data_IF_166309962638
#
_entry.id   IF_166309962638
#
_cell.length_a   1.000
_cell.length_b   1.000
_cell.length_c   1.000
_cell.angle_alpha   90.00
_cell.angle_beta   90.00
_cell.angle_gamma   90.00
#
_symmetry.space_group_name_H-M   'P 1'
#
loop_
_entity.id
_entity.type
_entity.pdbx_description
1 polymer ?
#
# COMPACT_ATOMS: atom_id res chain seq x y z
N UNK A 1 -0.29 14.27 2.93
CA UNK A 1 0.65 13.01 2.68
C UNK A 1 0.50 12.28 1.74
N UNK A 2 1.20 11.77 0.81
CA UNK A 2 0.78 10.55 -0.61
C UNK A 2 1.36 9.45 0.80
N UNK A 3 0.31 8.49 0.87
CA UNK A 3 0.42 6.76 1.52
C UNK A 3 -0.09 5.89 0.70
N UNK A 4 0.49 4.23 1.11
CA UNK A 4 -0.66 3.47 0.42
C UNK A 4 -1.45 2.99 1.25
N UNK A 5 -2.78 2.45 0.64
CA UNK A 5 -3.69 1.85 0.92
C UNK A 5 -3.88 0.16 1.82
N UNK A 6 -2.50 0.18 1.68
CA UNK A 6 -2.03 -1.46 1.55
C UNK A 6 -2.55 -1.98 2.83
N UNK A 7 -2.92 -1.36 4.03
CA UNK A 7 -3.78 -2.08 5.40
C UNK A 7 -5.26 -2.18 4.95
N UNK A 8 -5.68 -1.41 4.50
CA UNK A 8 -7.02 -1.41 4.24
C UNK A 8 -7.61 -2.43 3.24
N UNK A 9 -6.74 -2.20 2.04
CA UNK A 9 -6.94 -3.42 1.25
C UNK A 9 -6.69 -5.20 1.51
N UNK A 10 -5.78 -5.01 2.53
CA UNK A 10 -5.65 -6.63 2.71
C UNK A 10 -6.76 -6.78 3.87
N UNK A 11 -7.08 -6.01 4.92
CA UNK A 11 -7.89 -6.26 6.15
C UNK A 11 -8.91 -5.96 5.11
N UNK A 12 -9.71 -5.91 4.16
CA UNK A 12 -10.83 -6.12 3.50
C UNK A 12 -11.28 -7.49 2.96
N UNK A 13 -9.72 -7.95 2.46
CA UNK A 13 -9.78 -9.61 2.04
C UNK A 13 -9.33 -10.73 3.68
N UNK A 14 -9.37 -10.05 5.01
CA UNK A 14 -8.76 -10.81 5.97
C UNK A 14 -7.53 -11.54 5.25
N UNK A 15 -7.03 -10.60 4.74
CA UNK A 15 -5.16 -10.86 4.62
C UNK A 15 -3.89 -10.54 6.03
N UNK A 16 -3.02 -11.26 6.34
CA UNK A 16 -1.94 -10.40 6.94
C UNK A 16 -0.84 -9.90 6.15
N UNK A 17 0.25 -8.79 6.33
CA UNK A 17 1.05 -8.51 5.49
C UNK A 17 2.34 -9.77 4.77
N UNK A 18 2.06 -10.88 5.92
CA UNK A 18 2.84 -11.87 5.37
C UNK A 18 2.33 -13.03 4.04
N UNK A 19 1.09 -12.71 4.11
CA UNK A 19 0.54 -13.50 3.05
C UNK A 19 -0.03 -12.69 1.97
N UNK A 20 0.09 -11.37 1.83
CA UNK A 20 0.55 -10.21 0.82
C UNK A 20 1.90 -10.16 0.28
N UNK A 21 2.75 -10.08 1.37
CA UNK A 21 4.16 -10.61 0.61
C UNK A 21 4.47 -11.51 -0.03
N UNK A 22 3.98 -12.64 0.46
CA UNK A 22 4.11 -14.09 0.04
C UNK A 22 3.58 -13.87 -1.52
N UNK A 23 2.32 -13.58 -1.76
CA UNK A 23 1.98 -13.84 -3.10
C UNK A 23 2.21 -12.68 -4.14
N UNK A 24 2.75 -11.79 -3.68
CA UNK A 24 3.25 -10.37 -4.26
C UNK A 24 4.51 -10.65 -4.88
N UNK A 25 5.37 -11.65 -4.05
CA UNK A 25 6.41 -11.48 -3.96
C UNK A 25 7.45 -10.21 -3.54
N UNK A 26 7.10 -9.74 -3.17
CA UNK A 26 7.42 -7.94 -2.37
C UNK A 26 7.80 -8.72 -1.06
N UNK A 27 9.53 -8.44 -0.83
CA UNK A 27 10.45 -9.03 0.57
C UNK A 27 8.84 -8.28 1.86
N UNK A 28 8.56 -8.79 2.78
CA UNK A 28 8.27 -8.65 4.22
C UNK A 28 7.69 -7.21 4.65
N UNK A 29 9.92 -6.89 4.60
CA UNK A 29 10.29 -5.40 5.68
C UNK A 29 9.47 -4.35 4.47
N UNK A 30 9.99 -4.47 3.24
CA UNK A 30 9.74 -3.58 2.08
C UNK A 30 8.04 -3.11 2.07
N UNK A 31 7.32 -4.89 2.16
CA UNK A 31 5.82 -4.13 2.24
C UNK A 31 5.37 -3.54 3.35
N UNK A 32 5.97 -4.23 4.70
CA UNK A 32 5.75 -3.39 5.72
C UNK A 32 6.16 -1.73 5.92
N UNK A 33 7.37 -1.49 5.34
CA UNK A 33 7.46 0.14 5.23
C UNK A 33 6.68 0.47 4.17
N UNK A 34 6.02 -0.03 3.35
CA UNK A 34 5.29 0.40 2.40
C UNK A 34 4.04 0.77 2.97
N UNK A 35 2.91 -0.08 3.37
CA UNK A 35 1.94 -0.26 4.12
C UNK A 35 2.06 0.75 5.56
N UNK A 36 3.18 1.04 6.07
CA UNK A 36 3.60 1.67 6.98
C UNK A 36 4.01 3.23 7.12
N UNK A 37 4.00 3.80 5.46
CA UNK A 37 4.47 4.95 5.07
C UNK A 37 6.08 5.88 5.08
N UNK A 38 6.77 4.51 5.87
CA UNK A 38 8.31 4.53 6.26
C UNK A 38 9.20 4.58 5.25
N UNK A 39 8.73 3.77 3.65
CA UNK A 39 9.25 3.53 2.45
C UNK A 39 9.63 4.75 1.62
N UNK A 40 10.99 5.02 1.80
CA UNK A 40 11.60 6.13 1.11
C UNK A 40 11.33 6.34 -0.48
N UNK A 41 10.95 5.13 -1.30
CA UNK A 41 10.48 5.27 -2.60
C UNK A 41 9.38 3.53 -2.51
N UNK A 42 8.95 4.20 -3.51
CA UNK A 42 7.65 2.85 -4.21
C UNK A 42 8.09 2.67 -5.73
N UNK A 43 9.29 1.51 -5.88
CA UNK A 43 9.39 1.10 -6.84
C UNK A 43 8.09 0.54 -8.12
N UNK A 44 8.07 1.09 -9.12
CA UNK A 44 7.02 1.05 -10.05
C UNK A 44 6.16 -0.27 -10.19
N UNK A 45 7.42 -1.69 -9.85
CA UNK A 45 7.42 -2.84 -9.84
C UNK A 45 6.48 -3.40 -8.80
N UNK A 46 6.69 -2.85 -7.80
CA UNK A 46 6.11 -3.37 -6.57
C UNK A 46 4.66 -2.29 -6.32
N UNK A 47 4.05 -1.29 -6.76
CA UNK A 47 3.13 -0.76 -7.22
C UNK A 47 2.16 -1.60 -8.21
N UNK A 48 2.72 -2.24 -9.53
CA UNK A 48 2.32 -2.90 -10.14
C UNK A 48 1.76 -4.50 -9.60
N UNK A 49 2.42 -5.04 -8.78
CA UNK A 49 2.44 -5.88 -7.82
C UNK A 49 1.23 -6.24 -7.25
N UNK A 50 0.61 -4.98 -6.72
CA UNK A 50 0.08 -4.58 -5.70
C UNK A 50 -1.14 -4.23 -6.45
N UNK A 51 -1.33 -3.73 -7.36
CA UNK A 51 -2.69 -3.59 -8.26
C UNK A 51 -2.62 -5.17 -9.03
N UNK A 52 -2.31 -5.90 -9.39
CA UNK A 52 -2.57 -6.89 -10.15
C UNK A 52 -2.92 -8.06 -9.03
N UNK A 53 -2.52 -7.96 -7.74
CA UNK A 53 -2.89 -8.57 -6.35
C UNK A 53 -4.37 -7.99 -5.70
N UNK A 54 -4.04 -6.85 -5.70
CA UNK A 54 -5.65 -6.47 -5.28
C UNK A 54 -6.99 -6.24 -6.21
N UNK A 55 -6.31 -6.82 -7.52
CA UNK A 55 -7.26 -6.64 -9.10
C UNK A 55 -8.28 -5.14 -9.30
N UNK A 56 -7.05 -4.40 -8.56
CA UNK A 56 -7.72 -2.89 -9.06
C UNK A 56 -7.26 -2.13 -10.46
N UNK A 57 -8.02 -1.29 -10.89
CA UNK A 57 -8.05 -0.67 -12.55
C UNK A 57 -7.43 0.41 -12.53
N UNK A 58 -7.50 1.14 -11.67
CA UNK A 58 -6.53 2.79 -11.35
C UNK A 58 -5.86 3.18 -9.97
N UNK A 59 -4.72 4.14 -10.36
CA UNK A 59 -4.01 3.72 -9.07
C UNK A 59 -4.22 4.94 -7.96
N UNK A 60 -5.57 5.40 -8.28
CA UNK A 60 -6.20 6.04 -7.10
C UNK A 60 -6.63 5.21 -6.18
N UNK A 61 -6.77 3.54 -6.25
CA UNK A 61 -7.64 2.66 -5.56
C UNK A 61 -6.36 2.15 -4.75
N UNK A 62 -5.27 2.62 -5.16
CA UNK A 62 -3.43 2.18 -3.98
C UNK A 62 -3.34 3.38 -3.38
N UNK A 63 -3.11 4.72 -3.80
CA UNK A 63 -2.82 5.71 -3.33
C UNK A 63 -3.85 6.30 -2.83
N UNK A 64 -3.97 7.44 -1.96
CA UNK A 64 -4.34 8.29 -1.29
C UNK A 64 -3.89 9.60 -0.95
N UNK A 65 -4.23 10.46 -0.94
CA UNK A 65 -3.87 11.46 -0.24
C UNK A 65 -4.29 11.63 1.39
N UNK A 66 -4.13 12.07 2.33
CA UNK A 66 -3.63 12.64 3.67
C UNK A 66 -3.84 13.92 3.72
N UNK A 67 -4.71 14.75 3.85
CA UNK A 67 -4.44 16.06 3.89
C UNK A 67 -3.99 16.21 4.71
N UNK A 68 -2.95 17.37 5.34
CA UNK A 68 -2.60 17.83 6.57
C UNK A 68 -3.40 18.89 7.38
N UNK A 69 -4.33 17.97 7.56
CA UNK A 69 -5.19 18.86 8.84
C UNK A 69 -4.84 18.57 10.18
N UNK A 70 -4.03 19.03 10.92
CA UNK A 70 -4.58 20.21 11.56
C UNK A 70 -4.28 21.70 10.96
N UNK A 71 -4.87 22.45 9.69
CA UNK A 71 -4.79 23.68 9.46
C UNK A 71 -6.42 23.95 10.70
N UNK A 72 -6.54 23.41 11.31
CA UNK A 72 -7.88 24.56 11.79
C UNK A 72 -7.60 25.52 12.74
N UNK A 73 -8.80 26.46 12.36
CA UNK A 73 -8.23 28.17 11.87
C UNK A 73 -7.59 28.88 13.65
#
# INVERSE_FOLDING_TARGET
>A
MIRLRIEELRNAEGLSVRQVSKATGIRWNTLSDMENGTAKHWPPEHLEKLMIFFKLNQIGELIEYEAADSLED
#
